data_IF_645323855335
#
_entry.id   IF_645323855335
#
_cell.length_a   1.000
_cell.length_b   1.000
_cell.length_c   1.000
_cell.angle_alpha   90.00
_cell.angle_beta   90.00
_cell.angle_gamma   90.00
#
_symmetry.space_group_name_H-M   'P 1'
#
loop_
_entity.id
_entity.type
_entity.pdbx_description
1 polymer ?
#
# COMPACT_ATOMS: atom_id res chain seq x y z
N UNK A 1 -2.44 26.19 -9.81
CA UNK A 1 -2.35 26.39 -11.67
C UNK A 1 -0.59 26.52 -11.87
N UNK A 2 -0.30 26.32 -12.68
CA UNK A 2 1.00 26.31 -13.40
C UNK A 2 1.16 28.02 -13.83
N UNK A 3 2.60 28.16 -13.08
CA UNK A 3 2.75 29.40 -13.51
C UNK A 3 3.36 29.53 -15.03
N UNK A 4 2.06 30.35 -15.35
CA UNK A 4 2.58 31.10 -16.95
C UNK A 4 1.24 29.93 -17.86
N UNK A 5 0.48 29.05 -17.55
CA UNK A 5 -0.39 28.98 -18.50
C UNK A 5 -1.96 29.86 -18.04
N UNK A 6 -2.49 30.40 -18.70
CA UNK A 6 -3.74 31.61 -19.03
C UNK A 6 -5.02 30.25 -18.69
N UNK A 7 -5.28 30.63 -17.24
CA UNK A 7 -6.44 29.90 -16.71
C UNK A 7 -7.29 30.68 -17.53
N UNK A 8 -8.10 30.05 -18.08
CA UNK A 8 -9.30 30.36 -18.97
C UNK A 8 -10.29 30.92 -17.68
N UNK A 9 -10.73 32.49 -17.59
CA UNK A 9 -11.47 33.21 -16.41
C UNK A 9 -12.68 33.07 -16.51
N UNK A 10 -13.52 32.52 -18.15
CA UNK A 10 -14.90 31.50 -17.95
C UNK A 10 -14.29 30.30 -17.31
N UNK A 11 -13.71 29.43 -16.70
CA UNK A 11 -13.44 28.51 -16.16
C UNK A 11 -12.78 28.75 -14.63
N UNK A 12 -13.68 29.77 -14.03
CA UNK A 12 -12.92 30.35 -12.27
C UNK A 12 -14.40 30.21 -11.92
N UNK A 13 -14.49 29.28 -10.40
CA UNK A 13 -15.47 29.41 -10.05
C UNK A 13 -16.17 30.82 -9.43
N UNK A 14 -16.93 30.73 -9.39
CA UNK A 14 -17.64 32.75 -8.96
C UNK A 14 -17.49 32.80 -7.54
N UNK A 15 -18.15 31.18 -7.24
CA UNK A 15 -18.92 31.52 -5.62
C UNK A 15 -17.82 29.99 -5.01
N UNK A 16 -17.00 30.75 -3.65
CA UNK A 16 -16.48 29.74 -3.02
C UNK A 16 -17.11 29.64 -1.79
N UNK A 17 -17.34 28.78 -0.98
CA UNK A 17 -17.83 28.69 0.39
C UNK A 17 -16.71 29.07 1.63
N UNK A 18 -15.33 29.27 1.38
CA UNK A 18 -14.19 29.94 2.17
C UNK A 18 -13.64 30.08 0.97
N UNK A 19 -12.25 30.79 1.06
CA UNK A 19 -11.49 31.99 0.69
C UNK A 19 -10.53 32.00 1.63
N UNK A 20 -8.97 31.33 0.68
CA UNK A 20 -7.48 31.65 1.47
C UNK A 20 -7.32 31.92 0.57
N UNK A 21 -6.19 33.87 1.27
CA UNK A 21 -5.38 33.88 0.76
C UNK A 21 -4.26 33.57 0.76
N UNK A 22 -3.74 32.83 -0.26
CA UNK A 22 -2.34 32.51 -0.35
C UNK A 22 -1.04 33.62 -1.29
N UNK A 23 -1.64 34.76 -1.07
CA UNK A 23 -0.29 36.34 -1.74
C UNK A 23 0.93 35.56 -1.22
N UNK A 24 1.58 35.64 -2.21
CA UNK A 24 3.30 35.32 -2.46
C UNK A 24 3.81 34.03 -1.77
N UNK A 25 2.27 32.97 -1.70
CA UNK A 25 2.93 31.70 -1.40
C UNK A 25 2.66 30.95 -2.98
N UNK A 26 3.24 29.39 -2.79
CA UNK A 26 2.94 28.25 -3.80
C UNK A 26 1.76 27.83 -3.13
N UNK A 27 1.14 27.35 -4.05
CA UNK A 27 -0.12 26.07 -3.74
C UNK A 27 0.16 25.02 -4.78
N UNK A 28 0.03 24.22 -3.70
CA UNK A 28 0.47 22.11 -4.52
C UNK A 28 -0.48 21.09 -3.92
N UNK A 29 -0.68 19.89 -4.83
CA UNK A 29 -1.77 19.16 -3.94
C UNK A 29 -0.76 18.86 -3.25
N UNK A 30 -1.63 17.70 -1.41
CA UNK A 30 -0.94 17.09 -0.75
C UNK A 30 -0.07 15.97 -0.98
N UNK A 31 0.90 15.88 -0.53
CA UNK A 31 1.97 14.23 -0.63
C UNK A 31 1.07 13.18 -0.14
N UNK A 32 1.18 12.37 -1.74
CA UNK A 32 0.73 10.80 -0.86
C UNK A 32 1.85 9.85 -0.64
N UNK A 33 1.59 9.66 0.21
CA UNK A 33 2.78 8.38 0.76
C UNK A 33 2.15 6.36 0.37
N UNK A 34 2.58 6.46 -0.59
CA UNK A 34 2.51 4.67 -1.50
C UNK A 34 2.48 4.15 -0.40
N UNK A 35 3.33 3.57 0.74
CA UNK A 35 3.44 2.83 1.45
C UNK A 35 4.24 2.76 2.83
N UNK A 36 2.29 3.50 4.04
CA UNK A 36 3.18 3.37 5.24
C UNK A 36 2.41 2.27 6.47
N UNK A 37 3.22 2.35 7.38
CA UNK A 37 3.07 1.65 8.69
C UNK A 37 2.47 2.39 9.85
N UNK A 38 1.49 2.06 10.45
CA UNK A 38 1.62 2.89 12.20
C UNK A 38 0.90 1.76 13.10
N UNK A 39 0.95 2.17 13.95
CA UNK A 39 0.31 1.79 15.42
C UNK A 39 -0.05 0.19 15.74
N UNK A 40 -0.66 -0.62 16.08
CA UNK A 40 -0.84 -1.74 16.21
C UNK A 40 0.52 -2.79 16.88
N UNK A 41 1.21 -1.90 17.50
CA UNK A 41 2.60 -2.76 18.02
C UNK A 41 2.24 -1.97 19.84
N UNK A 42 3.09 -2.81 20.42
CA UNK A 42 3.53 -2.27 22.02
C UNK A 42 4.60 -1.34 22.16
N UNK A 43 5.11 -1.15 20.93
CA UNK A 43 6.23 -0.34 20.66
C UNK A 43 6.51 1.22 19.96
N UNK A 44 5.14 1.07 19.12
CA UNK A 44 4.54 1.72 18.30
C UNK A 44 4.11 3.12 19.00
N UNK A 45 4.26 4.59 18.69
CA UNK A 45 3.69 5.42 19.17
C UNK A 45 1.75 5.18 18.87
N UNK A 46 1.15 6.44 19.40
CA UNK A 46 -0.20 6.10 19.18
C UNK A 46 -0.54 6.93 17.73
N UNK A 47 -1.41 6.29 16.73
CA UNK A 47 -1.23 6.39 15.63
C UNK A 47 -1.60 8.01 15.06
N UNK A 48 -2.66 8.56 15.88
CA UNK A 48 -3.20 9.88 15.99
C UNK A 48 -1.79 10.75 15.95
N UNK A 49 -1.03 10.26 16.69
CA UNK A 49 0.63 11.23 16.76
C UNK A 49 1.20 11.04 15.09
N UNK A 50 1.65 9.62 15.05
CA UNK A 50 1.94 9.59 13.55
C UNK A 50 0.98 10.10 12.57
N UNK A 51 -0.37 10.27 12.88
CA UNK A 51 -1.14 10.91 11.40
C UNK A 51 -0.60 12.60 11.62
N UNK A 52 -0.99 13.16 13.08
CA UNK A 52 -0.79 14.49 12.92
C UNK A 52 1.16 14.66 12.37
N UNK A 53 1.92 14.15 12.52
CA UNK A 53 3.69 14.02 12.17
C UNK A 53 3.23 13.88 10.42
N UNK A 54 2.40 13.28 9.75
CA UNK A 54 2.31 13.23 8.31
C UNK A 54 1.92 14.40 7.87
N UNK A 55 0.57 14.60 8.75
CA UNK A 55 0.03 16.02 8.36
C UNK A 55 0.98 16.95 7.99
N UNK A 56 1.43 17.66 9.55
CA UNK A 56 2.28 18.47 10.00
C UNK A 56 3.32 18.19 8.59
N UNK A 57 3.82 17.08 7.59
CA UNK A 57 4.79 17.16 6.49
C UNK A 57 3.99 17.96 5.10
N UNK A 58 3.02 17.76 5.13
CA UNK A 58 2.10 17.68 4.41
C UNK A 58 1.78 16.62 3.36
N UNK A 59 2.01 15.37 4.08
CA UNK A 59 1.13 14.16 3.58
C UNK A 59 0.03 14.31 3.98
N UNK A 60 -0.81 14.30 2.92
CA UNK A 60 -2.79 14.68 2.98
C UNK A 60 -3.06 12.89 2.98
N UNK A 61 -2.73 12.05 2.37
CA UNK A 61 -3.13 10.97 1.73
C UNK A 61 -2.13 9.89 2.06
N UNK A 62 -2.26 8.45 2.87
CA UNK A 62 -1.59 7.36 3.18
C UNK A 62 -2.01 5.98 2.08
N UNK A 63 -1.64 5.15 1.88
CA UNK A 63 -1.78 4.22 1.33
C UNK A 63 -1.01 3.31 1.87
N UNK A 64 -1.49 2.06 2.82
CA UNK A 64 -0.42 1.01 3.01
C UNK A 64 -1.75 0.23 4.42
N UNK A 65 -0.47 -0.22 5.13
CA UNK A 65 -0.79 -0.85 6.49
C UNK A 65 -1.02 -0.43 7.72
N UNK A 66 -1.79 0.65 8.15
CA UNK A 66 -1.53 1.02 9.44
C UNK A 66 -1.68 0.02 10.42
N UNK A 67 -1.77 -1.23 10.23
CA UNK A 67 -1.72 -2.33 11.38
C UNK A 67 -1.77 -3.53 10.56
N UNK A 68 -1.70 -4.69 11.03
CA UNK A 68 -2.06 -5.94 10.97
C UNK A 68 -3.45 -6.45 11.24
N UNK A 69 -3.89 -5.54 12.06
CA UNK A 69 -5.07 -5.47 12.45
C UNK A 69 -6.40 -5.14 11.66
N UNK A 70 -7.60 -5.76 11.31
CA UNK A 70 -8.14 -5.44 10.21
C UNK A 70 -9.30 -4.15 10.80
N UNK A 71 -10.25 -4.75 11.93
CA UNK A 71 -10.95 -3.60 12.52
C UNK A 71 -10.45 -2.29 13.18
N UNK A 72 -8.85 -2.70 13.35
CA UNK A 72 -8.42 -1.52 13.68
C UNK A 72 -8.21 -0.22 12.35
N UNK A 73 -7.46 -0.97 11.41
CA UNK A 73 -7.35 -0.30 10.20
C UNK A 73 -8.19 0.65 9.78
N UNK A 74 -9.79 -0.44 9.63
CA UNK A 74 -11.10 -0.40 8.93
C UNK A 74 -11.49 1.27 9.90
N UNK A 75 -11.47 1.11 11.47
CA UNK A 75 -11.91 2.35 12.31
C UNK A 75 -11.04 3.10 12.13
N UNK A 76 -9.85 3.30 12.10
CA UNK A 76 -9.10 4.41 12.44
C UNK A 76 -9.40 5.04 10.06
N UNK A 77 -9.63 4.55 8.98
CA UNK A 77 -10.34 4.76 7.90
C UNK A 77 -11.43 5.14 8.11
N UNK A 78 -11.80 5.01 8.69
CA UNK A 78 -14.11 5.99 8.84
C UNK A 78 -13.20 7.04 9.75
N UNK A 79 -12.55 7.15 10.86
CA UNK A 79 -12.54 7.91 11.71
C UNK A 79 -12.18 9.41 10.65
N UNK A 80 -11.25 9.02 9.97
CA UNK A 80 -10.41 10.26 9.05
C UNK A 80 -10.93 10.35 7.85
N UNK A 81 -12.18 9.75 7.53
CA UNK A 81 -13.06 10.31 6.35
C UNK A 81 -14.09 10.89 7.01
N UNK A 82 -14.83 10.31 8.37
CA UNK A 82 -15.50 11.19 9.02
C UNK A 82 -15.19 12.93 9.56
N UNK A 83 -13.81 13.02 9.16
CA UNK A 83 -12.79 14.14 10.57
C UNK A 83 -13.08 14.30 11.93
N UNK A 84 -13.02 13.10 12.25
CA UNK A 84 -13.25 12.91 13.70
C UNK A 84 -12.11 12.72 14.14
N UNK A 85 -10.64 12.62 13.65
CA UNK A 85 -9.52 12.59 13.89
C UNK A 85 -8.98 13.54 12.99
N UNK A 86 -7.63 14.12 13.25
CA UNK A 86 -6.79 15.00 12.30
C UNK A 86 -5.78 14.10 12.11
N UNK A 87 -5.84 13.38 10.49
CA UNK A 87 -5.12 12.52 9.99
C UNK A 87 -5.14 12.77 8.41
N UNK A 88 -4.60 12.04 7.64
CA UNK A 88 -4.64 11.84 6.30
C UNK A 88 -5.70 11.02 6.03
N UNK A 89 -5.86 10.78 4.49
CA UNK A 89 -7.10 10.12 3.77
C UNK A 89 -6.37 8.81 4.03
N UNK A 90 -6.86 7.90 4.41
CA UNK A 90 -6.25 6.34 4.68
C UNK A 90 -6.83 5.27 3.66
N UNK A 91 -6.12 5.22 2.65
CA UNK A 91 -6.56 3.35 2.07
C UNK A 91 -5.90 2.07 2.85
N UNK A 92 -6.91 1.54 3.00
CA UNK A 92 -6.52 0.26 3.49
C UNK A 92 -6.39 -1.05 3.18
N UNK A 93 -5.06 -1.42 3.19
CA UNK A 93 -4.24 -2.53 1.98
C UNK A 93 -4.12 -3.53 3.44
N UNK A 94 -4.50 -5.01 3.21
CA UNK A 94 -4.34 -6.12 4.25
C UNK A 94 -4.02 -6.87 3.16
N UNK A 95 -2.79 -7.76 4.27
CA UNK A 95 -2.16 -9.09 3.83
C UNK A 95 -3.36 -10.21 3.70
N UNK A 96 -2.83 -10.76 2.71
CA UNK A 96 -3.41 -12.91 2.80
C UNK A 96 -3.52 -13.20 4.15
N UNK A 97 -4.80 -13.46 4.38
CA UNK A 97 -5.29 -14.28 5.75
C UNK A 97 -5.26 -13.59 7.06
N UNK A 98 -5.40 -11.96 6.87
CA UNK A 98 -5.64 -11.37 7.78
C UNK A 98 -7.20 -11.63 8.11
N UNK A 99 -7.79 -10.91 8.82
CA UNK A 99 -9.06 -10.60 9.17
C UNK A 99 -9.25 -11.75 10.29
N UNK A 100 -10.74 -11.87 10.94
CA UNK A 100 -10.88 -12.66 12.01
C UNK A 100 -11.37 -13.75 12.03
N UNK A 101 -12.08 -13.73 10.47
CA UNK A 101 -12.51 -15.20 10.29
C UNK A 101 -11.31 -15.78 9.59
N UNK A 102 -10.15 -15.52 9.64
CA UNK A 102 -9.14 -15.78 8.96
C UNK A 102 -7.75 -16.28 9.83
N UNK A 103 -8.42 -15.96 11.11
CA UNK A 103 -7.14 -16.25 12.47
C UNK A 103 -6.53 -17.86 12.32
N UNK A 104 -7.54 -18.39 12.20
CA UNK A 104 -6.83 -20.28 12.26
C UNK A 104 -7.14 -20.82 10.67
N UNK A 105 -7.25 -19.94 9.11
CA UNK A 105 -6.70 -20.54 8.15
C UNK A 105 -5.57 -19.98 7.92
N UNK A 106 -5.34 -20.80 6.47
CA UNK A 106 -4.54 -20.55 6.05
C UNK A 106 -4.56 -20.24 4.20
N UNK A 107 -3.91 -19.52 3.49
CA UNK A 107 -4.27 -19.50 2.22
C UNK A 107 -3.40 -20.87 1.25
N UNK A 108 -3.69 -22.16 1.13
CA UNK A 108 -2.99 -22.76 0.44
C UNK A 108 -3.53 -23.10 -0.75
N UNK A 109 -4.44 -23.18 -1.61
CA UNK A 109 -4.89 -23.13 -2.88
C UNK A 109 -5.43 -21.65 -3.33
N UNK A 110 -5.73 -21.87 -4.41
CA UNK A 110 -6.68 -20.28 -5.13
C UNK A 110 -7.53 -20.61 -4.95
N UNK A 111 -8.89 -20.98 -4.47
CA UNK A 111 -9.91 -21.20 -3.75
C UNK A 111 -9.92 -20.34 -2.43
N UNK A 112 -9.08 -21.06 -1.83
CA UNK A 112 -8.71 -20.03 -0.08
C UNK A 112 -8.53 -18.60 -0.60
N UNK A 113 -7.59 -18.08 -1.54
CA UNK A 113 -6.91 -16.89 -2.20
C UNK A 113 -8.10 -16.14 -2.54
N UNK A 114 -8.87 -16.87 -3.08
CA UNK A 114 -10.01 -16.07 -3.85
C UNK A 114 -11.40 -15.53 -2.92
N UNK A 115 -11.66 -16.45 -1.82
CA UNK A 115 -12.28 -16.38 -0.93
C UNK A 115 -12.08 -15.62 0.32
N UNK A 116 -10.93 -15.82 0.55
CA UNK A 116 -10.28 -14.02 1.34
C UNK A 116 -10.11 -12.90 1.04
N UNK A 117 -10.08 -13.33 -0.51
CA UNK A 117 -10.59 -11.67 -1.01
C UNK A 117 -11.59 -10.90 -0.91
N UNK A 118 -12.63 -11.80 -1.23
CA UNK A 118 -14.20 -11.71 -1.24
C UNK A 118 -14.44 -11.13 0.44
N UNK A 119 -13.40 -12.01 0.63
CA UNK A 119 -13.88 -11.64 2.42
C UNK A 119 -13.76 -9.84 2.69
N UNK A 120 -12.34 -9.67 2.62
CA UNK A 120 -11.47 -8.37 2.60
C UNK A 120 -12.03 -7.30 2.19
N UNK A 121 -12.41 -7.83 0.79
CA UNK A 121 -13.19 -6.77 0.20
C UNK A 121 -14.85 -5.79 0.79
N UNK A 122 -15.48 -7.02 0.88
CA UNK A 122 -16.80 -7.15 1.80
C UNK A 122 -16.56 -6.46 3.32
N UNK A 123 -15.45 -6.53 3.95
CA UNK A 123 -15.02 -5.93 5.23
C UNK A 123 -14.33 -4.11 4.81
N UNK A 124 -14.19 -3.61 3.66
CA UNK A 124 -14.25 -2.37 3.02
C UNK A 124 -12.83 -2.19 2.96
N UNK A 125 -11.68 -2.97 2.88
CA UNK A 125 -10.78 -2.85 2.59
C UNK A 125 -10.55 -1.88 0.93
N UNK A 126 -9.55 -1.28 0.75
CA UNK A 126 -8.73 -0.69 -0.42
C UNK A 126 -7.83 -1.50 -1.82
N UNK A 127 -7.65 -2.54 -0.65
CA UNK A 127 -6.45 -3.07 -1.40
C UNK A 127 -5.96 -4.47 -1.00
N UNK A 128 -5.19 -4.83 -1.85
CA UNK A 128 -4.33 -5.84 -1.18
C UNK A 128 -2.71 -5.64 -0.91
N UNK A 129 -2.03 -6.31 0.81
CA UNK A 129 -0.47 -5.90 0.90
C UNK A 129 -0.35 -7.50 0.73
N UNK A 130 0.26 -7.52 -0.74
CA UNK A 130 1.12 -8.98 -0.90
C UNK A 130 2.39 -9.38 -0.41
N UNK A 131 2.93 -10.38 -0.25
CA UNK A 131 4.29 -10.77 0.00
C UNK A 131 4.77 -11.96 -1.78
N UNK A 132 5.71 -12.54 -1.70
CA UNK A 132 5.79 -13.16 -2.69
C UNK A 132 4.80 -14.63 -2.21
N UNK A 133 4.01 -14.84 -2.97
CA UNK A 133 3.42 -16.51 -3.29
C UNK A 133 3.66 -17.23 -3.97
N UNK A 134 3.64 -18.80 -4.48
CA UNK A 134 3.41 -19.62 -5.52
C UNK A 134 2.45 -18.64 -6.75
N UNK A 135 3.16 -19.04 -7.84
CA UNK A 135 2.49 -18.31 -9.08
C UNK A 135 1.00 -18.99 -9.00
N UNK A 136 0.37 -19.33 -9.05
CA UNK A 136 -1.32 -20.09 -8.86
C UNK A 136 -1.76 -19.13 -7.51
N UNK A 137 -1.13 -18.73 -6.42
CA UNK A 137 -1.75 -18.50 -5.50
C UNK A 137 -1.78 -16.79 -5.95
N UNK A 138 -0.54 -16.03 -5.97
CA UNK A 138 -0.23 -14.65 -6.45
C UNK A 138 -1.35 -14.36 -7.72
N UNK A 139 -1.33 -15.25 -8.65
CA UNK A 139 -2.66 -15.11 -9.67
C UNK A 139 -4.27 -14.82 -9.37
N UNK A 140 -4.80 -15.90 -8.05
CA UNK A 140 -5.50 -16.09 -7.83
C UNK A 140 -6.34 -14.78 -6.99
N UNK A 141 -5.11 -14.26 -5.88
CA UNK A 141 -5.51 -12.98 -5.35
C UNK A 141 -5.56 -11.87 -6.29
N UNK A 142 -4.61 -11.36 -7.58
CA UNK A 142 -4.52 -10.54 -8.27
C UNK A 142 -5.91 -10.71 -9.09
N UNK A 143 -6.24 -11.55 -9.71
CA UNK A 143 -7.66 -11.91 -10.26
C UNK A 143 -8.89 -11.58 -9.98
N UNK A 144 -8.48 -11.89 -8.38
CA UNK A 144 -10.11 -11.77 -8.03
C UNK A 144 -9.94 -9.90 -7.43
N UNK A 145 -8.87 -9.85 -7.10
CA UNK A 145 -8.77 -8.49 -6.68
C UNK A 145 -9.27 -7.34 -7.36
N UNK A 146 -8.22 -8.10 -9.12
CA UNK A 146 -9.26 -6.82 -9.99
C UNK A 146 -10.72 -6.46 -10.29
N UNK A 147 -11.22 -8.38 -9.99
CA UNK A 147 -12.85 -8.57 -10.02
C UNK A 147 -13.81 -7.59 -9.59
N UNK A 148 -13.31 -7.24 -8.11
CA UNK A 148 -13.63 -6.80 -7.22
C UNK A 148 -13.65 -5.32 -7.09
N UNK A 149 -12.33 -4.58 -7.88
CA UNK A 149 -11.76 -3.21 -8.10
C UNK A 149 -11.15 -2.83 -6.48
N UNK A 150 -10.11 -4.02 -6.47
CA UNK A 150 -9.44 -3.83 -4.74
C UNK A 150 -7.87 -3.33 -5.94
N UNK A 151 -7.25 -2.41 -5.29
CA UNK A 151 -5.97 -2.31 -6.02
C UNK A 151 -5.27 -3.53 -4.99
N UNK A 152 -3.84 -3.11 -5.63
CA UNK A 152 -2.90 -4.62 -5.19
C UNK A 152 -1.13 -3.77 -4.81
N UNK A 153 -0.39 -3.93 -3.82
CA UNK A 153 1.02 -3.93 -3.74
C UNK A 153 1.59 -5.02 -3.24
N UNK A 154 3.02 -5.22 -3.38
CA UNK A 154 4.01 -6.28 -2.89
C UNK A 154 4.87 -5.79 -2.22
N UNK A 155 5.42 -6.72 -1.24
CA UNK A 155 7.14 -6.20 -0.71
C UNK A 155 7.33 -8.15 -1.00
N UNK A 156 7.61 -8.28 -2.19
CA UNK A 156 8.02 -9.59 -2.75
C UNK A 156 8.64 -10.75 -1.57
N UNK A 157 9.70 -9.55 -0.74
CA UNK A 157 10.62 -10.03 0.07
C UNK A 157 11.81 -11.50 -0.53
N UNK A 158 12.99 -10.84 -0.16
CA UNK A 158 14.14 -11.91 -0.63
C UNK A 158 14.18 -12.89 -0.58
N UNK A 159 13.52 -13.92 0.72
CA UNK A 159 13.55 -15.37 0.65
C UNK A 159 12.40 -15.91 -0.45
N UNK A 160 11.38 -14.84 -0.86
CA UNK A 160 10.40 -14.96 -1.75
C UNK A 160 10.85 -15.44 -3.39
N UNK A 161 11.61 -14.38 -3.62
CA UNK A 161 11.93 -14.20 -5.48
C UNK A 161 11.99 -14.81 -6.63
N UNK A 162 12.31 -16.15 -5.88
CA UNK A 162 12.66 -17.24 -6.51
C UNK A 162 11.23 -17.82 -6.96
N UNK A 163 10.00 -17.53 -6.61
CA UNK A 163 9.23 -18.42 -7.06
C UNK A 163 8.30 -16.90 -7.74
N UNK A 164 8.46 -15.75 -7.28
CA UNK A 164 7.39 -14.58 -7.38
C UNK A 164 8.53 -13.09 -7.55
N UNK A 165 9.27 -13.25 -8.83
CA UNK A 165 9.81 -11.93 -9.31
C UNK A 165 8.83 -10.86 -9.72
N UNK A 166 9.95 -9.04 -9.28
CA UNK A 166 8.48 -8.04 -9.98
C UNK A 166 7.98 -8.38 -11.29
N UNK A 167 8.75 -9.19 -12.38
CA UNK A 167 8.73 -9.06 -14.03
C UNK A 167 7.44 -10.36 -13.85
N UNK A 168 7.61 -10.89 -12.65
CA UNK A 168 6.37 -12.10 -12.97
C UNK A 168 5.10 -11.56 -12.16
N UNK A 169 5.44 -10.79 -11.28
CA UNK A 169 3.92 -10.32 -10.81
C UNK A 169 3.11 -9.44 -11.28
N UNK A 170 4.25 -8.44 -11.83
CA UNK A 170 3.52 -7.31 -12.85
C UNK A 170 2.77 -7.86 -14.10
N UNK A 171 3.36 -9.39 -15.01
CA UNK A 171 2.68 -10.03 -15.94
C UNK A 171 1.07 -10.62 -15.15
N UNK A 172 0.90 -10.81 -13.61
CA UNK A 172 -0.24 -11.24 -13.28
C UNK A 172 -0.98 -9.93 -13.02
N UNK A 173 -0.52 -9.07 -13.31
CA UNK A 173 -1.26 -7.76 -13.07
C UNK A 173 -0.86 -7.08 -11.31
N UNK A 174 0.41 -7.18 -10.87
CA UNK A 174 0.48 -6.23 -9.70
C UNK A 174 0.62 -5.03 -10.10
N UNK A 175 -0.50 -3.72 -8.81
CA UNK A 175 -0.31 -2.72 -9.19
C UNK A 175 0.75 -1.92 -9.22
N UNK A 176 1.29 -2.17 -8.02
CA UNK A 176 2.33 -1.23 -7.74
C UNK A 176 3.60 -2.74 -6.79
N UNK A 177 4.90 -2.34 -6.71
CA UNK A 177 5.40 -2.71 -5.98
C UNK A 177 6.41 -1.77 -4.59
N UNK A 178 6.63 -2.59 -3.36
CA UNK A 178 7.33 -1.77 -2.53
C UNK A 178 8.69 -2.22 -2.41
N UNK A 179 9.67 -1.65 -2.03
CA UNK A 179 11.01 -2.02 -1.75
C UNK A 179 11.65 -2.51 -3.29
N UNK A 180 12.68 -3.25 -3.02
CA UNK A 180 13.68 -3.52 -4.31
C UNK A 180 13.78 -4.97 -4.77
N UNK A 181 13.14 -5.68 -3.53
CA UNK A 181 13.28 -7.09 -3.83
C UNK A 181 12.22 -7.54 -5.12
N UNK A 182 12.91 -8.44 -5.64
CA UNK A 182 12.01 -9.15 -7.58
C UNK A 182 12.70 -8.19 -8.34
N UNK A 183 13.05 -6.64 -8.20
CA UNK A 183 13.50 -6.05 -9.31
C UNK A 183 14.82 -6.38 -9.76
N UNK A 184 15.91 -6.47 -9.45
CA UNK A 184 16.74 -6.96 -9.67
C UNK A 184 17.13 -8.23 -10.27
N UNK A 185 16.46 -9.16 -9.16
CA UNK A 185 16.06 -10.84 -9.85
C UNK A 185 15.59 -10.98 -11.28
N UNK A 186 14.61 -9.44 -11.51
CA UNK A 186 13.86 -9.72 -12.30
C UNK A 186 14.70 -9.78 -14.16
N UNK A 187 15.55 -9.29 -13.91
CA UNK A 187 17.03 -8.38 -14.73
C UNK A 187 17.65 -9.73 -15.47
N UNK A 188 17.68 -10.77 -14.87
CA UNK A 188 18.55 -12.00 -14.79
C UNK A 188 18.21 -12.58 -15.76
N UNK A 189 18.85 -12.93 -16.96
CA UNK A 189 18.88 -13.80 -18.20
C UNK A 189 18.80 -15.89 -17.41
N UNK A 190 19.98 -15.96 -16.99
CA UNK A 190 20.08 -17.30 -16.56
C UNK A 190 20.02 -17.56 -15.23
N UNK A 191 19.42 -16.94 -14.31
CA UNK A 191 18.88 -17.32 -12.87
C UNK A 191 17.99 -16.55 -12.08
N UNK A 192 17.58 -16.80 -10.86
CA UNK A 192 16.00 -16.55 -10.35
C UNK A 192 16.48 -15.44 -9.42
N UNK A 193 17.82 -15.64 -8.53
CA UNK A 193 18.19 -14.62 -7.46
C UNK A 193 19.33 -14.26 -7.47
N UNK A 194 19.55 -13.61 -6.75
CA UNK A 194 20.77 -12.82 -6.27
C UNK A 194 22.18 -13.87 -5.92
N UNK A 195 23.01 -13.96 -6.62
CA UNK A 195 24.24 -15.09 -5.94
C UNK A 195 25.45 -14.26 -4.35
N UNK A 196 24.38 -14.20 -3.29
CA UNK A 196 24.63 -13.74 -2.47
C UNK A 196 25.65 -14.46 -1.60
N UNK A 197 27.03 -13.88 -1.21
CA UNK A 197 27.85 -15.04 -0.23
C UNK A 197 26.63 -15.79 1.26
N UNK A 198 27.02 -16.38 1.28
CA UNK A 198 26.62 -17.83 2.04
C UNK A 198 26.38 -17.45 3.62
N UNK A 199 27.73 -16.44 4.05
CA UNK A 199 27.81 -15.79 4.92
C UNK A 199 27.12 -14.11 5.21
N UNK A 200 26.38 -13.93 4.27
CA UNK A 200 26.02 -12.72 4.04
C UNK A 200 24.39 -12.37 5.03
N UNK A 201 24.65 -11.07 5.54
CA UNK A 201 23.79 -11.22 6.51
C UNK A 201 22.68 -10.36 6.82
N UNK A 202 21.46 -11.23 5.73
CA UNK A 202 20.36 -10.63 5.27
C UNK A 202 19.25 -9.22 6.14
N UNK A 203 19.69 -9.20 7.06
CA UNK A 203 19.32 -7.94 7.93
C UNK A 203 19.96 -6.96 7.63
N UNK A 204 20.97 -6.66 7.06
CA UNK A 204 22.04 -5.76 7.27
C UNK A 204 21.87 -5.07 5.26
N UNK A 205 21.14 -4.19 5.48
CA UNK A 205 20.74 -3.45 4.16
C UNK A 205 21.96 -2.92 3.34
N UNK A 206 23.03 -2.63 4.10
CA UNK A 206 24.68 -2.37 3.34
C UNK A 206 25.47 -3.57 2.95
N UNK A 207 24.77 -4.89 3.03
CA UNK A 207 25.43 -5.84 2.18
C UNK A 207 24.56 -6.19 1.48
N UNK A 208 23.72 -5.49 0.88
CA UNK A 208 22.21 -5.65 0.15
C UNK A 208 22.88 -4.80 -1.51
N UNK A 209 23.46 -3.67 -1.12
CA UNK A 209 23.27 -2.68 -2.47
C UNK A 209 24.89 -2.46 -2.76
#
# INVERSE_FOLDING_TARGET
>A
GYPGLAIDEDRRPTDATHEIDAHGQYVMPGIIDMHTHTGGSTKAPEAEYTYKLWMGHGITTVRGVPSSNVPFSLSEKARSEGNEIVAPRIFSYHGPGSGEAWLDRKILTADDAREWVQYIARQGADGLKLGSYRPVIMAALLDEAKELGLGSTAHLGQMGVAQMNAQDAARLGLGTLTHYYGLFESMYEDHDVQPWPVDMNYNNEQHRF
#
